data_IF_001855127736
#
_entry.id   IF_001855127736
#
_cell.length_a   1.000
_cell.length_b   1.000
_cell.length_c   1.000
_cell.angle_alpha   90.00
_cell.angle_beta   90.00
_cell.angle_gamma   90.00
#
_symmetry.space_group_name_H-M   'P 1'
#
loop_
_entity.id
_entity.type
_entity.pdbx_description
1 polymer ?
#
# COMPACT_ATOMS: atom_id res chain seq x y z
N UNK A 1 -20.92 6.57 6.20
CA UNK A 1 -20.96 6.97 7.56
C UNK A 1 -18.90 7.21 7.01
N UNK A 2 -18.34 8.20 6.65
CA UNK A 2 -17.89 8.89 6.45
C UNK A 2 -16.33 9.09 6.72
N UNK A 3 -16.43 9.37 7.94
CA UNK A 3 -15.24 9.30 9.16
C UNK A 3 -14.79 8.20 9.71
N UNK A 4 -14.94 6.76 8.99
CA UNK A 4 -14.47 6.01 10.47
C UNK A 4 -13.26 5.43 9.14
N UNK A 5 -12.29 4.77 9.44
CA UNK A 5 -11.31 3.93 9.25
C UNK A 5 -11.25 2.27 9.50
N UNK A 6 -10.35 1.31 9.10
CA UNK A 6 -9.90 0.52 10.19
C UNK A 6 -8.27 1.12 10.09
N UNK A 7 -8.27 1.65 12.04
CA UNK A 7 -6.35 1.71 12.18
C UNK A 7 -5.73 0.31 12.04
N UNK A 8 -6.62 -0.98 12.27
CA UNK A 8 -5.54 -1.97 12.39
C UNK A 8 -7.11 -3.19 11.70
N UNK A 9 -6.47 -3.97 11.20
CA UNK A 9 -7.11 -5.79 11.03
C UNK A 9 -5.98 -5.92 10.16
N UNK A 10 -6.76 -7.39 11.07
CA UNK A 10 -5.82 -8.90 10.21
C UNK A 10 -6.19 -9.29 9.03
N UNK A 11 -5.31 -9.97 8.05
CA UNK A 11 -5.70 -10.40 7.12
C UNK A 11 -5.14 -11.75 6.59
N UNK A 12 -5.18 -12.77 5.77
CA UNK A 12 -5.30 -14.04 5.75
C UNK A 12 -5.43 -14.67 4.15
N UNK A 13 -4.09 -14.78 3.78
CA UNK A 13 -4.18 -15.59 2.34
C UNK A 13 -4.29 -17.01 2.28
N UNK A 14 -5.08 -17.66 1.67
CA UNK A 14 -4.73 -19.52 1.55
C UNK A 14 -4.71 -19.85 0.17
N UNK A 15 -3.53 -19.97 -0.25
CA UNK A 15 -3.41 -20.82 -1.31
C UNK A 15 -4.52 -21.76 -1.07
N UNK A 16 -4.87 -22.15 -2.55
CA UNK A 16 -6.12 -23.42 -2.42
C UNK A 16 -5.68 -24.60 -3.86
N UNK A 17 -5.62 -25.55 -3.57
CA UNK A 17 -5.59 -26.94 -4.72
C UNK A 17 -7.43 -26.88 -5.33
N UNK A 18 -7.34 -27.90 -6.81
CA UNK A 18 -8.35 -27.69 -6.81
C UNK A 18 -9.50 -28.35 -6.13
N UNK A 19 -8.77 -29.76 -5.03
CA UNK A 19 -9.55 -30.18 -4.31
C UNK A 19 -10.56 -29.32 -3.26
N UNK A 20 -9.71 -28.28 -2.65
CA UNK A 20 -9.90 -27.25 -2.12
C UNK A 20 -9.22 -27.20 -0.78
N UNK A 21 -8.11 -27.80 -1.17
CA UNK A 21 -6.97 -28.13 0.33
C UNK A 21 -5.99 -27.18 0.64
N UNK A 22 -5.70 -26.97 1.82
CA UNK A 22 -4.68 -25.63 1.88
C UNK A 22 -3.31 -26.02 1.40
N UNK A 23 -2.45 -24.92 0.65
CA UNK A 23 -1.27 -25.75 -0.21
C UNK A 23 -0.15 -24.74 0.72
N UNK A 24 -0.45 -23.25 0.72
CA UNK A 24 0.26 -22.57 2.11
C UNK A 24 -1.10 -21.45 2.43
N UNK A 25 -0.16 -20.76 3.69
CA UNK A 25 -1.41 -19.41 4.20
C UNK A 25 -0.36 -18.57 4.61
N UNK A 26 -0.66 -17.43 4.12
CA UNK A 26 0.22 -15.93 4.97
C UNK A 26 -0.89 -15.17 5.56
N UNK A 27 -0.60 -14.70 6.55
CA UNK A 27 -0.75 -14.10 7.57
C UNK A 27 -0.37 -12.15 7.40
N UNK A 28 -1.10 -10.94 8.30
CA UNK A 28 -0.44 -10.06 7.79
C UNK A 28 -1.51 -9.17 8.71
N UNK A 29 -1.20 -7.63 8.78
CA UNK A 29 -2.01 -6.97 9.24
C UNK A 29 -1.44 -5.47 8.43
N UNK A 30 -2.87 -4.89 8.36
CA UNK A 30 -2.71 -3.86 7.56
C UNK A 30 -3.99 -2.51 8.22
N UNK A 31 -4.28 -1.42 7.92
CA UNK A 31 -4.73 -0.32 7.97
C UNK A 31 -6.05 -0.20 7.03
N UNK A 32 -6.45 0.68 6.78
CA UNK A 32 -7.62 1.59 5.38
C UNK A 32 -8.52 2.42 5.66
N UNK A 33 -7.84 3.80 5.39
CA UNK A 33 -7.95 5.25 5.29
C UNK A 33 -10.00 5.16 5.39
N UNK A 34 -10.68 6.39 5.68
CA UNK A 34 -12.48 6.17 5.47
C UNK A 34 -12.73 6.89 3.66
N UNK A 35 -12.94 5.76 3.35
CA UNK A 35 -13.85 5.94 1.70
C UNK A 35 -12.64 5.37 0.97
N UNK A 36 -11.51 4.70 1.46
CA UNK A 36 -10.60 4.60 1.02
C UNK A 36 -10.73 3.07 0.15
N UNK A 37 -10.40 2.39 -1.18
CA UNK A 37 -10.33 1.08 -1.77
C UNK A 37 -8.82 0.89 -1.80
N UNK A 38 -8.68 -0.41 -1.40
CA UNK A 38 -6.97 -0.28 -0.88
C UNK A 38 -6.21 -2.52 -1.63
N UNK A 39 -5.33 -1.58 -1.99
CA UNK A 39 -4.99 -3.45 -2.35
C UNK A 39 -4.20 -3.21 -1.28
N UNK A 40 -4.23 -5.38 -0.82
CA UNK A 40 -3.54 -5.61 -0.40
C UNK A 40 -2.78 -6.87 -0.98
N UNK A 41 -1.20 -6.56 -1.02
CA UNK A 41 -0.45 -7.21 -1.72
C UNK A 41 0.29 -8.36 -1.28
N UNK A 42 0.55 -9.38 -1.32
CA UNK A 42 1.74 -10.15 -0.25
C UNK A 42 2.50 -10.81 -1.92
N UNK A 43 4.29 -10.82 -1.69
CA UNK A 43 4.78 -11.17 -2.66
C UNK A 43 5.51 -12.32 -1.86
N UNK A 44 6.07 -13.34 -2.84
CA UNK A 44 6.15 -14.30 -2.56
C UNK A 44 6.05 -15.07 -1.60
N UNK A 45 4.54 -15.63 -2.31
CA UNK A 45 3.92 -16.92 -1.66
C UNK A 45 4.53 -17.92 -2.15
N UNK A 46 5.16 -19.01 -1.50
CA UNK A 46 5.33 -20.34 -1.84
C UNK A 46 4.44 -20.94 -1.91
N UNK A 47 4.35 -22.18 -2.62
CA UNK A 47 3.91 -23.10 -2.88
C UNK A 47 4.33 -24.26 -3.47
N UNK A 48 4.46 -25.91 -2.97
CA UNK A 48 5.06 -26.70 -3.84
C UNK A 48 4.44 -27.36 -4.92
N UNK A 49 2.99 -26.69 -5.21
CA UNK A 49 2.23 -26.96 -6.53
C UNK A 49 1.47 -25.90 -6.94
N UNK A 50 1.31 -25.57 -8.35
CA UNK A 50 0.68 -24.53 -8.82
C UNK A 50 -0.65 -24.61 -7.84
N UNK A 51 -0.93 -23.28 -7.23
CA UNK A 51 -2.32 -23.19 -7.02
C UNK A 51 -3.06 -22.95 -7.65
N UNK A 52 -4.39 -23.39 -7.54
CA UNK A 52 -5.56 -23.62 -8.13
C UNK A 52 -6.51 -22.36 -7.96
N UNK A 53 -6.69 -21.26 -6.83
CA UNK A 53 -7.46 -20.48 -6.03
C UNK A 53 -6.92 -19.79 -5.00
N UNK A 54 -7.03 -18.75 -4.59
CA UNK A 54 -6.54 -17.88 -3.39
C UNK A 54 -7.81 -17.49 -2.36
N UNK A 55 -7.85 -18.05 -1.65
CA UNK A 55 -9.10 -17.02 -0.54
C UNK A 55 -8.81 -16.12 0.61
N UNK A 56 -9.63 -15.75 0.51
CA UNK A 56 -9.11 -14.13 1.14
C UNK A 56 -10.04 -13.85 2.38
N UNK A 57 -9.60 -13.54 3.63
CA UNK A 57 -9.91 -13.12 5.00
C UNK A 57 -10.16 -12.35 5.54
N UNK A 58 -11.07 -11.15 6.04
CA UNK A 58 -10.63 -10.24 6.56
C UNK A 58 -10.62 -10.31 8.48
N UNK A 59 -10.00 -10.02 9.41
CA UNK A 59 -10.42 -10.66 10.99
C UNK A 59 -9.92 -9.61 11.68
N UNK A 60 -10.67 -9.32 13.35
CA UNK A 60 -9.99 -8.58 14.02
C UNK A 60 -10.02 -6.84 13.56
N UNK A 61 -11.20 -6.58 12.98
CA UNK A 61 -10.94 -5.52 12.67
C UNK A 61 -11.13 -4.56 13.61
N UNK A 62 -10.58 -3.01 14.15
CA UNK A 62 -11.08 -2.18 14.96
C UNK A 62 -10.60 -0.79 13.97
N UNK A 63 -12.21 -0.33 14.46
CA UNK A 63 -12.81 0.70 13.44
C UNK A 63 -11.83 2.17 14.19
N UNK A 64 -11.60 2.97 14.00
CA UNK A 64 -11.66 4.64 14.45
C UNK A 64 -12.25 5.38 13.88
N UNK A 65 -12.70 6.15 14.96
CA UNK A 65 -13.54 7.64 14.12
C UNK A 65 -11.85 8.78 13.59
N UNK A 66 -11.57 9.16 12.27
CA UNK A 66 -10.69 10.10 11.93
C UNK A 66 -11.88 11.24 12.11
N UNK A 67 -11.26 12.29 13.16
CA UNK A 67 -11.95 13.72 12.81
C UNK A 67 -10.85 14.65 12.70
N UNK A 68 -11.45 15.89 11.83
CA UNK A 68 -10.13 16.80 11.83
C UNK A 68 -9.29 16.39 10.76
N UNK A 69 -9.19 15.28 10.10
CA UNK A 69 -8.14 14.41 9.52
C UNK A 69 -8.22 14.93 7.73
N UNK A 70 -6.92 15.39 7.46
CA UNK A 70 -7.02 15.37 5.38
C UNK A 70 -6.27 14.67 4.99
N UNK A 71 -6.80 13.61 4.23
CA UNK A 71 -6.26 12.18 3.30
C UNK A 71 -4.84 12.90 2.89
N UNK A 72 -3.68 12.45 2.94
CA UNK A 72 -2.39 12.85 2.77
C UNK A 72 -2.68 12.48 0.89
N UNK A 73 -2.35 13.55 0.69
CA UNK A 73 -2.52 13.88 -1.25
C UNK A 73 -0.87 13.41 -1.79
N UNK A 74 -0.87 12.03 -1.94
CA UNK A 74 0.39 11.10 -2.28
C UNK A 74 0.13 10.30 -3.93
N UNK A 75 0.70 11.61 -4.51
CA UNK A 75 0.69 11.54 -6.23
C UNK A 75 1.60 10.75 -6.52
N UNK A 76 1.50 10.35 -8.08
CA UNK A 76 2.48 9.27 -8.50
C UNK A 76 2.41 9.98 -10.09
N UNK A 77 3.34 10.55 -10.19
CA UNK A 77 3.63 11.16 -11.72
C UNK A 77 4.81 10.16 -12.51
N UNK A 78 4.89 10.73 -13.86
CA UNK A 78 5.78 10.35 -14.95
C UNK A 78 5.88 8.66 -14.51
N UNK A 79 4.67 8.16 -14.36
CA UNK A 79 5.01 6.65 -14.52
C UNK A 79 4.95 5.92 -15.66
N UNK A 80 5.74 5.28 -15.60
CA UNK A 80 5.95 4.47 -17.30
C UNK A 80 6.20 2.55 -17.02
N UNK A 81 6.25 1.71 -17.95
CA UNK A 81 6.29 0.55 -17.87
C UNK A 81 7.22 0.43 -19.36
N UNK A 82 8.25 -0.12 -19.07
CA UNK A 82 9.00 -1.17 -20.36
C UNK A 82 9.65 -2.09 -20.31
N UNK A 83 9.56 -2.91 -21.23
CA UNK A 83 10.01 -4.16 -21.62
C UNK A 83 10.98 -4.67 -22.15
N UNK A 84 11.79 -5.12 -21.34
CA UNK A 84 13.45 -5.47 -22.24
C UNK A 84 13.46 -7.01 -22.96
N UNK A 85 14.38 -7.70 -23.49
CA UNK A 85 14.44 -8.91 -23.24
C UNK A 85 14.49 -10.00 -22.05
N UNK A 86 15.64 -9.11 -21.47
CA UNK A 86 15.85 -9.60 -19.58
C UNK A 86 15.13 -9.15 -18.62
N UNK A 87 14.32 -7.97 -18.91
CA UNK A 87 13.74 -7.42 -17.62
C UNK A 87 12.69 -6.71 -18.16
N UNK A 88 11.59 -6.23 -17.05
CA UNK A 88 10.65 -5.73 -17.06
C UNK A 88 10.80 -4.54 -15.80
N UNK A 89 10.30 -3.39 -16.55
CA UNK A 89 10.60 -2.00 -15.17
C UNK A 89 9.35 -0.98 -14.72
N UNK A 90 9.17 -0.87 -14.41
CA UNK A 90 8.32 0.12 -13.74
C UNK A 90 9.13 1.10 -12.87
N UNK A 91 8.99 2.50 -13.51
CA UNK A 91 9.84 3.91 -12.98
C UNK A 91 8.38 4.98 -12.60
N UNK A 92 8.31 5.77 -11.62
CA UNK A 92 7.64 6.55 -11.65
C UNK A 92 8.07 7.61 -10.04
N UNK A 93 7.77 8.40 -9.81
CA UNK A 93 7.77 9.96 -9.03
C UNK A 93 6.85 9.86 -8.25
N UNK A 94 6.77 9.37 -6.75
CA UNK A 94 6.53 9.79 -5.94
C UNK A 94 6.36 11.45 -5.59
N UNK A 95 5.15 11.93 -4.91
CA UNK A 95 4.84 13.65 -4.38
C UNK A 95 4.46 13.25 -3.66
N UNK A 96 4.71 13.80 -2.21
CA UNK A 96 3.76 14.20 -1.44
C UNK A 96 3.36 15.65 -1.24
N UNK A 97 2.26 15.29 -1.71
CA UNK A 97 1.52 17.06 -1.81
C UNK A 97 0.85 17.35 0.01
N UNK A 98 0.93 16.45 0.39
CA UNK A 98 0.57 17.05 2.18
C UNK A 98 1.46 17.71 2.73
N UNK A 99 0.60 18.27 4.02
CA UNK A 99 1.51 19.14 5.11
C UNK A 99 2.35 18.04 5.96
N UNK A 100 2.48 16.38 5.19
CA UNK A 100 3.07 16.12 6.42
C UNK A 100 4.52 15.52 6.33
N UNK A 101 5.18 14.95 7.14
CA UNK A 101 6.38 14.13 7.03
C UNK A 101 6.23 12.76 7.47
N UNK A 102 6.56 12.23 6.63
CA UNK A 102 6.30 10.58 6.23
C UNK A 102 7.38 10.13 6.53
N UNK A 103 7.87 9.26 7.97
CA UNK A 103 8.79 8.04 7.83
C UNK A 103 8.96 6.55 6.59
N UNK A 104 7.47 6.74 6.70
CA UNK A 104 7.41 5.41 5.50
C UNK A 104 6.14 5.47 4.78
N UNK A 105 6.40 5.47 3.44
CA UNK A 105 5.02 5.80 2.19
C UNK A 105 5.47 3.99 1.54
N UNK A 106 4.28 3.27 1.40
CA UNK A 106 4.52 2.40 0.75
C UNK A 106 4.14 2.48 -0.25
N UNK A 107 4.01 2.03 -1.57
CA UNK A 107 4.32 2.00 -2.99
C UNK A 107 3.85 0.34 -3.88
N UNK A 108 2.62 0.63 -3.96
CA UNK A 108 1.50 -0.74 -4.48
C UNK A 108 1.91 -0.42 -5.96
N UNK A 109 2.38 -1.55 -6.93
CA UNK A 109 2.22 -1.37 -8.21
C UNK A 109 1.57 -2.76 -8.81
N UNK A 110 0.15 -2.43 -9.50
CA UNK A 110 -0.41 -3.81 -10.43
C UNK A 110 0.00 -3.70 -11.79
N UNK A 111 0.62 -4.77 -12.68
CA UNK A 111 0.54 -4.59 -14.23
C UNK A 111 -0.81 -5.75 -14.35
N UNK A 112 -1.21 -4.73 -15.23
CA UNK A 112 -2.39 -5.78 -15.76
C UNK A 112 -2.78 -5.82 -17.71
N UNK A 113 -2.56 -7.19 -17.92
CA UNK A 113 -2.97 -7.81 -18.98
C UNK A 113 -4.55 -7.35 -19.84
N UNK A 114 -4.44 -7.10 -20.94
CA UNK A 114 -5.53 -6.76 -21.89
C UNK A 114 -6.82 -7.47 -21.45
N UNK A 115 -6.75 -8.58 -20.83
CA UNK A 115 -8.20 -9.16 -20.07
C UNK A 115 -8.32 -8.47 -18.52
N UNK A 116 -7.39 -7.62 -18.28
CA UNK A 116 -7.64 -6.90 -16.86
C UNK A 116 -6.86 -7.84 -16.01
N UNK A 117 -6.64 -8.50 -15.87
CA UNK A 117 -6.20 -9.44 -14.95
C UNK A 117 -4.69 -9.41 -14.31
N UNK A 118 -4.63 -9.57 -13.39
CA UNK A 118 -2.57 -9.26 -13.03
C UNK A 118 -1.75 -10.09 -14.01
N UNK A 119 -0.67 -9.39 -14.30
CA UNK A 119 0.43 -10.33 -15.01
C UNK A 119 1.23 -9.90 -13.70
N UNK A 120 1.95 -9.05 -12.96
CA UNK A 120 2.55 -9.00 -11.94
C UNK A 120 2.54 -7.81 -11.02
N UNK A 121 3.16 -8.09 -9.56
CA UNK A 121 2.74 -7.32 -9.02
C UNK A 121 3.80 -7.14 -8.10
N UNK A 122 4.29 -5.38 -7.15
CA UNK A 122 5.43 -5.08 -7.14
C UNK A 122 4.91 -4.06 -6.04
N UNK A 123 6.00 -4.09 -4.73
CA UNK A 123 5.53 -3.29 -3.93
C UNK A 123 7.05 -1.99 -3.75
N UNK A 124 6.97 -1.41 -2.89
CA UNK A 124 8.34 -0.50 -2.92
C UNK A 124 7.62 0.24 -1.43
N UNK A 125 8.91 0.52 -0.41
CA UNK A 125 8.91 1.41 0.58
C UNK A 125 10.01 2.46 0.81
N UNK A 126 9.33 3.82 0.89
CA UNK A 126 9.84 4.91 0.52
C UNK A 126 9.78 5.25 1.94
N UNK A 127 10.92 5.65 2.47
CA UNK A 127 11.63 6.40 4.05
C UNK A 127 11.77 7.28 4.43
N UNK A 128 11.90 8.42 4.60
CA UNK A 128 11.47 9.38 5.04
C UNK A 128 11.25 10.58 3.85
N UNK A 129 10.03 10.46 3.92
CA UNK A 129 9.44 11.40 2.67
C UNK A 129 9.37 12.63 3.19
N UNK A 130 9.75 13.83 3.05
CA UNK A 130 9.52 15.17 3.80
C UNK A 130 7.97 15.68 2.81
N UNK A 131 6.91 16.56 3.68
CA UNK A 131 5.85 17.51 3.13
C UNK A 131 6.63 18.35 1.53
N UNK A 132 6.43 18.31 0.72
CA UNK A 132 6.35 18.64 -0.85
C UNK A 132 7.59 18.17 -1.58
N UNK A 133 7.92 16.75 -0.76
CA UNK A 133 9.36 15.92 -1.21
C UNK A 133 8.99 15.07 -2.95
N UNK A 134 9.80 15.24 -3.71
CA UNK A 134 9.66 14.20 -4.63
C UNK A 134 10.86 13.46 -5.09
N UNK A 135 10.83 12.41 -5.09
CA UNK A 135 11.57 10.95 -5.43
C UNK A 135 11.33 10.12 -6.39
N UNK A 136 11.96 9.63 -6.81
CA UNK A 136 11.73 8.58 -7.81
C UNK A 136 11.65 7.04 -7.44
N UNK A 137 11.54 6.11 -7.51
CA UNK A 137 11.05 4.77 -7.44
C UNK A 137 11.64 4.15 -9.14
N UNK A 138 11.71 2.39 -8.58
CA UNK A 138 11.97 1.69 -9.88
C UNK A 138 11.70 0.33 -9.03
N UNK A 139 11.16 -0.50 -9.89
CA UNK A 139 10.96 -1.73 -9.65
C UNK A 139 11.28 -2.62 -10.83
N UNK A 140 12.35 -3.36 -10.90
CA UNK A 140 12.51 -4.69 -11.57
C UNK A 140 12.64 -5.69 -11.31
N UNK A 141 11.61 -6.39 -13.11
CA UNK A 141 11.57 -7.74 -12.68
C UNK A 141 12.58 -8.75 -13.98
N UNK A 142 13.73 -9.44 -13.10
CA UNK A 142 14.56 -9.42 -14.04
C UNK A 142 14.36 -11.30 -15.18
N UNK A 143 13.25 -10.95 -15.45
CA UNK A 143 12.91 -11.83 -16.69
C UNK A 143 11.55 -11.07 -17.41
N UNK A 144 11.45 -11.70 -18.51
CA UNK A 144 10.52 -10.68 -19.75
C UNK A 144 9.00 -11.78 -19.01
N UNK A 145 8.00 -10.71 -19.24
CA UNK A 145 6.69 -11.27 -19.20
C UNK A 145 5.99 -12.08 -20.62
N UNK A 146 5.43 -13.44 -20.32
CA UNK A 146 4.72 -14.13 -21.59
C UNK A 146 3.66 -13.61 -22.02
N UNK A 147 2.95 -12.60 -21.46
CA UNK A 147 2.03 -11.89 -21.44
C UNK A 147 2.41 -10.32 -21.52
N UNK A 148 1.13 -10.15 -22.99
CA UNK A 148 1.51 -7.90 -22.80
C UNK A 148 0.93 -7.86 -21.28
N UNK A 149 1.45 -6.22 -21.48
CA UNK A 149 0.88 -5.61 -20.21
C UNK A 149 0.21 -4.10 -20.73
N UNK A 150 -1.03 -4.19 -20.83
CA UNK A 150 -1.69 -3.33 -21.35
C UNK A 150 -2.09 -1.76 -20.24
N UNK A 151 -1.91 -2.27 -18.89
CA UNK A 151 -2.48 -1.25 -18.01
C UNK A 151 -1.43 -0.92 -16.90
N UNK A 152 -1.40 -0.24 -15.96
CA UNK A 152 -0.19 0.46 -15.26
C UNK A 152 -1.00 1.06 -14.24
N UNK A 153 -1.09 0.20 -13.04
CA UNK A 153 -1.95 0.68 -11.93
C UNK A 153 -0.50 1.03 -10.46
N UNK A 154 -0.62 2.18 -10.09
CA UNK A 154 0.44 2.39 -9.09
C UNK A 154 -0.63 3.70 -8.12
N UNK A 155 -0.44 2.72 -6.49
CA UNK A 155 -1.27 3.09 -5.53
C UNK A 155 0.03 3.64 -4.36
N UNK A 156 0.11 5.09 -3.63
CA UNK A 156 1.31 5.38 -2.50
C UNK A 156 0.12 5.66 -1.36
N UNK A 157 0.48 4.88 -0.05
CA UNK A 157 -0.47 4.78 0.92
C UNK A 157 0.79 5.14 2.04
N UNK A 158 -0.08 5.97 3.06
CA UNK A 158 0.86 6.05 4.32
C UNK A 158 -0.32 5.85 5.32
N UNK A 159 0.60 5.24 5.95
CA UNK A 159 -0.62 4.73 7.75
C UNK A 159 -0.56 6.06 8.44
N UNK A 160 -1.76 7.01 8.62
CA UNK A 160 -1.94 8.28 9.29
C UNK A 160 -2.15 7.60 10.79
N UNK A 161 -3.09 6.28 11.53
CA UNK A 161 -3.05 6.03 12.26
C UNK A 161 -2.16 5.32 13.40
N UNK A 162 -0.89 5.26 12.76
CA UNK A 162 0.50 5.33 13.37
C UNK A 162 1.09 6.51 13.49
N UNK A 163 1.17 6.91 14.68
CA UNK A 163 1.74 8.00 15.53
C UNK A 163 3.39 8.12 14.40
N UNK A 164 4.07 6.86 14.79
CA UNK A 164 5.24 6.56 14.58
C UNK A 164 5.74 7.29 12.63
N UNK A 165 4.44 7.06 11.99
CA UNK A 165 4.53 7.30 10.66
C UNK A 165 4.75 8.46 10.35
N UNK A 166 5.12 9.72 11.21
CA UNK A 166 4.60 11.00 11.27
C UNK A 166 6.15 11.57 11.88
N UNK A 167 7.05 11.96 10.79
CA UNK A 167 8.94 12.72 11.64
C UNK A 167 8.81 13.85 12.42
N UNK A 168 7.83 14.89 12.19
CA UNK A 168 7.84 15.61 12.95
C UNK A 168 6.23 15.72 13.49
N UNK A 169 6.38 16.02 14.59
CA UNK A 169 4.97 16.05 15.72
C UNK A 169 4.54 17.48 15.24
N UNK A 170 3.72 17.16 14.13
CA UNK A 170 2.62 18.88 13.88
C UNK A 170 1.68 18.11 14.87
N UNK A 171 1.55 17.85 16.45
CA UNK A 171 0.65 18.07 17.28
C UNK A 171 0.31 20.12 16.75
N UNK A 172 -0.93 19.82 17.15
CA UNK A 172 -1.66 20.79 17.65
C UNK A 172 -1.17 21.05 18.63
N UNK A 173 -0.54 21.89 19.50
CA UNK A 173 -0.69 22.48 20.96
C UNK A 173 -2.03 22.61 21.31
N UNK A 174 -2.64 21.50 21.59
CA UNK A 174 -3.36 21.36 23.12
C UNK A 174 -2.97 22.72 23.77
N UNK A 175 -3.77 23.28 23.84
CA UNK A 175 -3.57 24.57 24.62
C UNK A 175 -3.61 23.89 26.48
N UNK A 176 -3.00 23.13 27.05
CA UNK A 176 -2.99 22.68 28.35
C UNK A 176 -2.97 23.87 28.60
N UNK A 177 -4.46 24.36 29.80
CA UNK A 177 -4.88 25.72 30.51
C UNK A 177 -3.67 26.00 31.62
N UNK A 178 -3.80 27.53 31.08
CA UNK A 178 -3.07 28.34 32.17
C UNK A 178 -4.25 27.96 33.26
N UNK A 179 -4.06 27.52 34.35
CA UNK A 179 -4.70 27.65 35.90
C UNK A 179 -3.94 26.08 36.84
N UNK A 180 -2.89 27.18 37.34
CA UNK A 180 -2.39 27.49 38.17
C UNK A 180 -1.24 28.73 38.64
N UNK A 181 -2.34 29.41 38.64
CA UNK A 181 -1.63 30.62 39.85
C UNK A 181 -3.04 31.28 40.91
N UNK A 182 -2.91 30.64 41.79
CA UNK A 182 -3.18 31.24 43.19
C UNK A 182 -2.77 30.93 44.45
#
# INVERSE_FOLDING_TARGET
NDLYGASKFKYEFRLLDQSGAVLSKEEGESFILPKETKYIIKLNLYSSVNPYTVDFSIKDVEWEELREYEEPDLNIYNKDYSADPDKNTVFGLLRNESYYDFNSIEIDIVLRGKDGKPVALGKNEMRTVRSQEQRDFKIIWPYRFGVEVEGLEIRAEADVFNSDNFIKQYLPKEKFQEYESR
#
